data_IF_557574915345
#
_entry.id   IF_557574915345
#
_cell.length_a   1.000
_cell.length_b   1.000
_cell.length_c   1.000
_cell.angle_alpha   90.00
_cell.angle_beta   90.00
_cell.angle_gamma   90.00
#
_symmetry.space_group_name_H-M   'P 1'
#
loop_
_entity.id
_entity.type
_entity.pdbx_description
1 polymer ?
#
# COMPACT_ATOMS: atom_id res chain seq x y z
N UNK A 1 6.82 14.74 46.27
CA UNK A 1 6.94 15.01 44.92
C UNK A 1 7.04 14.05 43.76
N UNK A 2 7.04 12.94 43.89
CA UNK A 2 6.85 11.61 42.69
C UNK A 2 5.26 11.25 42.15
N UNK A 3 5.01 11.44 43.44
CA UNK A 3 3.07 11.56 42.55
C UNK A 3 2.60 12.96 41.33
N UNK A 4 3.02 13.41 41.51
CA UNK A 4 2.39 14.60 40.39
C UNK A 4 3.08 14.37 39.13
N UNK A 5 4.26 13.79 38.80
CA UNK A 5 5.08 13.73 37.85
C UNK A 5 4.48 12.51 37.15
N UNK A 6 3.95 11.61 37.90
CA UNK A 6 3.45 9.86 36.73
C UNK A 6 2.06 10.22 36.63
N UNK A 7 1.43 11.41 37.01
CA UNK A 7 -0.08 11.68 36.50
C UNK A 7 0.24 12.46 35.94
N UNK A 8 1.21 13.53 35.66
CA UNK A 8 1.41 14.01 34.31
C UNK A 8 1.74 13.80 33.00
N UNK A 9 2.17 12.42 33.32
CA UNK A 9 2.42 11.78 32.09
C UNK A 9 1.67 10.56 31.59
N UNK A 10 0.91 10.38 32.37
CA UNK A 10 -0.89 9.30 32.21
C UNK A 10 -1.72 10.68 31.30
N UNK A 11 -1.87 11.61 31.97
CA UNK A 11 -2.53 12.73 31.03
C UNK A 11 -1.59 12.83 29.71
N UNK A 12 -0.44 13.20 29.81
CA UNK A 12 0.32 13.44 28.29
C UNK A 12 0.18 12.36 27.36
N UNK A 13 0.32 11.31 27.98
CA UNK A 13 0.12 9.83 26.85
C UNK A 13 -1.48 9.67 26.92
N UNK A 14 -2.45 10.06 27.71
CA UNK A 14 -3.95 9.92 27.03
C UNK A 14 -4.00 11.20 26.21
N UNK A 15 -3.84 11.89 26.11
CA UNK A 15 -3.26 13.07 24.94
C UNK A 15 -2.95 12.61 23.72
N UNK A 16 -1.78 12.51 23.73
CA UNK A 16 -0.54 11.82 22.47
C UNK A 16 -1.72 10.39 22.19
N UNK A 17 -2.38 9.90 23.10
CA UNK A 17 -3.35 8.63 22.46
C UNK A 17 -4.20 8.81 21.73
N UNK A 18 -5.17 10.32 22.29
CA UNK A 18 -6.45 10.67 21.57
C UNK A 18 -5.97 11.59 20.79
N UNK A 19 -4.90 11.81 20.67
CA UNK A 19 -4.25 12.85 19.67
C UNK A 19 -3.95 11.66 18.17
N UNK A 20 -3.18 10.68 18.98
CA UNK A 20 -2.97 9.66 17.64
C UNK A 20 -4.01 8.71 17.09
N UNK A 21 -5.11 8.42 18.01
CA UNK A 21 -6.33 8.10 17.47
C UNK A 21 -7.04 8.87 16.34
N UNK A 22 -7.06 10.30 16.43
CA UNK A 22 -7.58 11.41 15.48
C UNK A 22 -6.57 11.25 14.19
N UNK A 23 -5.52 10.94 13.92
CA UNK A 23 -4.61 11.51 12.81
C UNK A 23 -4.48 9.94 11.77
N UNK A 24 -5.36 8.97 12.19
CA UNK A 24 -5.29 7.39 11.34
C UNK A 24 -6.46 7.41 10.65
N UNK A 25 -7.25 8.10 10.09
CA UNK A 25 -8.97 7.89 10.14
C UNK A 25 -8.91 8.92 8.96
N UNK A 26 -7.54 8.86 7.46
CA UNK A 26 -7.49 9.74 6.32
C UNK A 26 -7.02 8.52 5.58
N UNK A 27 -6.79 7.58 4.72
CA UNK A 27 -8.05 7.37 3.68
C UNK A 27 -7.80 5.78 3.23
N UNK A 28 -8.37 5.16 3.93
CA UNK A 28 -8.72 3.33 3.57
C UNK A 28 -9.42 3.05 2.88
N UNK A 29 -9.51 2.74 1.20
CA UNK A 29 -9.94 2.37 0.59
C UNK A 29 -10.11 1.22 0.43
N UNK A 30 -10.99 0.25 0.81
CA UNK A 30 -11.18 -1.02 0.52
C UNK A 30 -11.68 -1.14 -0.27
N UNK A 31 -11.26 -2.47 -1.37
CA UNK A 31 -12.11 -2.62 -2.91
C UNK A 31 -13.05 -3.59 -2.76
N UNK A 32 -13.71 -3.53 -3.54
CA UNK A 32 -14.74 -3.96 -3.33
C UNK A 32 -15.43 -4.61 -4.70
N UNK A 33 -14.55 -4.14 -5.79
CA UNK A 33 -14.94 -4.50 -6.93
C UNK A 33 -13.54 -3.60 -7.51
N UNK A 34 -13.21 -4.18 -9.05
CA UNK A 34 -12.45 -3.13 -9.93
C UNK A 34 -13.01 -1.92 -10.18
N UNK A 35 -13.87 -1.64 -9.83
CA UNK A 35 -14.21 -0.50 -9.90
C UNK A 35 -15.19 0.33 -9.00
N UNK A 36 -14.78 -0.12 -7.63
CA UNK A 36 -15.72 0.48 -6.58
C UNK A 36 -14.37 0.22 -5.49
N UNK A 37 -14.85 1.08 -4.20
CA UNK A 37 -13.71 0.65 -3.28
C UNK A 37 -14.89 1.56 -2.14
N UNK A 38 -15.00 0.92 -0.68
CA UNK A 38 -15.46 1.52 0.18
C UNK A 38 -14.40 2.86 1.19
N UNK A 39 -14.68 4.05 1.12
CA UNK A 39 -13.68 4.67 2.74
C UNK A 39 -15.08 4.80 3.96
N UNK A 40 -14.35 5.90 4.91
CA UNK A 40 -14.94 5.78 5.94
C UNK A 40 -16.29 7.06 5.82
N UNK A 41 -16.17 7.80 4.19
CA UNK A 41 -17.31 8.72 3.78
C UNK A 41 -18.09 8.20 2.98
N UNK A 42 -17.77 7.03 2.66
CA UNK A 42 -18.58 6.04 2.03
C UNK A 42 -18.57 4.90 0.58
N UNK A 43 -18.99 4.73 -0.40
CA UNK A 43 -18.61 3.96 -1.69
C UNK A 43 -18.07 4.51 -2.78
N UNK A 44 -17.01 4.68 -2.81
CA UNK A 44 -16.56 5.52 -4.59
C UNK A 44 -17.20 4.55 -5.63
N UNK A 45 -17.57 4.65 -6.61
CA UNK A 45 -18.57 3.70 -7.97
C UNK A 45 -17.88 4.28 -8.89
N UNK A 46 -16.87 3.41 -9.69
CA UNK A 46 -16.58 4.33 -11.20
C UNK A 46 -17.58 3.33 -12.01
N UNK A 47 -18.27 2.66 -12.06
CA UNK A 47 -19.29 2.03 -12.93
C UNK A 47 -19.85 2.38 -13.77
N UNK A 48 -20.45 3.91 -13.50
CA UNK A 48 -21.41 4.99 -14.19
C UNK A 48 -20.49 5.46 -15.18
N UNK A 49 -19.03 5.90 -15.23
CA UNK A 49 -18.35 6.34 -16.24
C UNK A 49 -18.10 5.28 -17.13
N UNK A 50 -18.58 4.44 -17.56
CA UNK A 50 -18.19 3.13 -18.43
C UNK A 50 -18.53 3.35 -19.30
N UNK A 51 -17.86 3.47 -20.45
CA UNK A 51 -18.44 3.56 -22.09
C UNK A 51 -18.76 1.87 -22.18
N UNK A 52 -19.79 1.52 -22.41
CA UNK A 52 -19.96 0.30 -22.80
C UNK A 52 -19.99 -0.21 -24.42
N UNK A 53 -18.50 -0.49 -24.78
CA UNK A 53 -18.08 -0.70 -25.79
C UNK A 53 -16.75 -1.06 -26.29
N UNK A 54 -16.23 -1.15 -27.66
CA UNK A 54 -14.72 -1.59 -27.95
C UNK A 54 -14.11 -0.13 -27.74
N UNK A 55 -14.81 0.99 -27.63
CA UNK A 55 -14.01 2.48 -27.57
C UNK A 55 -13.78 2.48 -25.79
N UNK A 56 -12.72 3.29 -25.70
CA UNK A 56 -12.82 3.83 -24.52
C UNK A 56 -13.77 5.19 -24.23
N UNK A 57 -13.93 5.71 -22.86
CA UNK A 57 -14.71 6.76 -22.34
C UNK A 57 -13.54 7.81 -22.37
N UNK A 58 -12.53 7.59 -22.50
CA UNK A 58 -11.89 9.02 -22.53
C UNK A 58 -10.56 8.61 -23.59
N UNK A 59 -10.47 9.30 -24.70
CA UNK A 59 -9.72 8.40 -26.09
C UNK A 59 -8.74 9.81 -26.23
N UNK A 60 -7.89 9.34 -26.84
CA UNK A 60 -6.71 9.78 -27.64
C UNK A 60 -6.48 11.51 -26.67
N UNK A 61 -6.53 11.63 -25.04
CA UNK A 61 -6.48 12.62 -24.39
C UNK A 61 -4.89 12.84 -24.28
N UNK A 62 -4.50 14.08 -24.97
CA UNK A 62 -3.03 14.60 -25.28
C UNK A 62 -2.25 14.54 -23.50
N UNK A 63 -1.29 14.63 -23.59
CA UNK A 63 -0.30 14.93 -22.20
C UNK A 63 -0.03 16.35 -21.89
N UNK A 64 0.35 16.52 -21.01
CA UNK A 64 0.89 17.83 -20.68
C UNK A 64 2.40 18.49 -21.03
N UNK A 65 2.66 17.20 -22.00
CA UNK A 65 3.82 17.73 -22.58
C UNK A 65 3.25 18.02 -24.26
N UNK A 66 2.36 17.61 -24.33
CA UNK A 66 1.92 17.92 -26.42
C UNK A 66 2.63 16.46 -26.70
N UNK A 67 3.26 15.46 -26.15
CA UNK A 67 4.46 14.39 -26.97
C UNK A 67 3.60 13.16 -27.24
N UNK A 68 2.58 13.16 -26.51
CA UNK A 68 1.20 11.62 -26.22
C UNK A 68 0.16 11.73 -26.27
N UNK A 69 -0.47 10.83 -26.65
CA UNK A 69 -1.91 10.63 -26.36
C UNK A 69 -2.52 9.36 -25.89
N UNK A 70 -3.10 9.76 -24.73
CA UNK A 70 -3.68 8.41 -23.77
C UNK A 70 -5.17 8.56 -23.74
N UNK A 71 -5.41 7.01 -23.96
CA UNK A 71 -6.74 6.00 -23.95
C UNK A 71 -7.07 5.80 -22.52
N UNK A 72 -8.47 6.03 -21.77
CA UNK A 72 -8.50 4.92 -20.44
C UNK A 72 -9.86 5.14 -20.83
N UNK A 73 -10.24 3.58 -20.11
CA UNK A 73 -11.22 3.61 -19.41
C UNK A 73 -12.18 2.54 -18.39
N UNK A 74 -12.38 3.35 -17.44
CA UNK A 74 -12.47 2.43 -16.30
C UNK A 74 -13.27 1.35 -16.49
N UNK A 75 -13.06 -0.07 -15.68
CA UNK A 75 -13.83 -0.47 -15.33
C UNK A 75 -13.52 -2.09 -16.11
N UNK A 76 -13.56 -1.37 -17.52
CA UNK A 76 -14.41 -2.23 -18.42
C UNK A 76 -12.81 -2.01 -19.49
N UNK A 77 -12.38 -3.58 -19.91
CA UNK A 77 -11.79 -3.27 -20.90
C UNK A 77 -11.66 -2.89 -22.35
N UNK A 78 -11.05 -2.19 -22.77
CA UNK A 78 -11.07 -2.02 -24.26
C UNK A 78 -9.80 -2.55 -25.21
N UNK A 79 -10.25 -2.51 -26.38
CA UNK A 79 -9.05 -2.61 -27.44
C UNK A 79 -9.25 -1.37 -28.86
N UNK A 80 -7.66 -1.12 -28.60
CA UNK A 80 -7.69 -0.10 -30.11
C UNK A 80 -6.28 -0.04 -30.45
N UNK A 81 -6.38 -0.22 -31.82
CA UNK A 81 -5.04 -0.36 -32.86
C UNK A 81 -4.38 -1.60 -32.16
N UNK A 82 -3.33 -0.91 -31.65
CA UNK A 82 -1.94 -2.20 -30.70
C UNK A 82 -2.06 -2.31 -29.25
N UNK A 83 -2.97 -1.95 -28.43
CA UNK A 83 -3.73 -1.79 -27.18
C UNK A 83 -4.89 -2.88 -27.19
N UNK A 84 -4.38 -4.26 -26.78
CA UNK A 84 -5.58 -4.97 -26.49
C UNK A 84 -6.30 -5.52 -24.98
N UNK A 85 -7.40 -5.29 -24.89
CA UNK A 85 -8.31 -5.85 -23.97
C UNK A 85 -7.29 -4.96 -22.44
N UNK A 86 -7.03 -3.71 -22.38
CA UNK A 86 -6.32 -2.51 -21.85
C UNK A 86 -7.19 -2.22 -20.96
N UNK A 87 -6.76 -1.58 -19.55
CA UNK A 87 -7.63 -0.61 -18.95
C UNK A 87 -6.96 0.84 -19.53
N UNK A 88 -5.68 1.27 -20.18
CA UNK A 88 -5.34 2.44 -20.42
C UNK A 88 -4.15 1.99 -21.82
N UNK A 89 -3.83 2.67 -22.41
CA UNK A 89 -3.01 2.69 -23.59
C UNK A 89 -2.42 4.38 -23.98
N UNK A 90 -0.90 4.39 -24.09
CA UNK A 90 -0.43 5.40 -24.79
C UNK A 90 0.18 5.50 -26.23
N UNK A 91 -0.27 6.57 -26.88
CA UNK A 91 -0.08 6.51 -28.15
C UNK A 91 0.65 7.85 -28.58
N UNK A 92 1.48 7.64 -29.91
CA UNK A 92 2.08 8.79 -30.52
C UNK A 92 0.91 8.87 -32.12
N UNK A 93 0.25 8.41 -31.93
CA UNK A 93 -0.25 8.01 -33.11
C UNK A 93 -0.27 6.82 -34.24
N UNK A 94 1.39 6.41 -34.20
CA UNK A 94 1.76 5.31 -34.61
C UNK A 94 2.19 3.87 -34.34
N UNK A 95 2.69 4.45 -32.81
CA UNK A 95 2.97 3.30 -31.96
C UNK A 95 1.73 3.04 -30.50
N UNK A 96 1.62 2.20 -30.16
CA UNK A 96 0.54 1.86 -28.73
C UNK A 96 1.16 0.98 -27.92
N UNK A 97 1.07 1.59 -26.81
CA UNK A 97 1.73 0.88 -25.45
C UNK A 97 0.52 0.64 -24.21
N UNK A 98 0.39 -0.30 -23.45
CA UNK A 98 -0.65 -1.25 -23.09
C UNK A 98 0.10 -0.58 -21.71
N UNK A 99 -0.73 0.11 -21.17
CA UNK A 99 0.33 0.77 -20.16
C UNK A 99 -0.88 0.21 -18.37
N UNK A 100 -1.64 -0.48 -18.47
CA UNK A 100 -2.50 -1.62 -17.74
C UNK A 100 -3.49 -1.96 -17.74
N UNK A 101 -3.85 -2.76 -17.32
CA UNK A 101 -5.09 -3.91 -17.52
C UNK A 101 -6.40 -4.32 -15.97
N UNK A 102 -7.63 -4.40 -16.75
CA UNK A 102 -8.66 -4.27 -15.78
C UNK A 102 -8.54 -5.31 -14.37
N UNK A 103 -7.87 -6.33 -15.02
CA UNK A 103 -7.64 -7.23 -13.90
C UNK A 103 -6.72 -7.18 -12.74
N UNK A 104 -5.72 -6.27 -13.30
CA UNK A 104 -4.74 -6.06 -12.14
C UNK A 104 -5.55 -4.34 -11.36
N UNK A 105 -6.48 -3.96 -11.73
CA UNK A 105 -6.96 -3.08 -10.84
C UNK A 105 -7.26 -2.77 -9.51
N UNK A 106 -6.33 -2.09 -8.19
CA UNK A 106 -6.67 -1.91 -7.19
C UNK A 106 -6.07 -0.23 -6.74
N UNK A 107 -7.17 -0.24 -5.41
CA UNK A 107 -7.32 0.97 -5.16
C UNK A 107 -6.06 1.20 -4.56
N UNK A 108 -5.26 2.53 -4.56
CA UNK A 108 -4.33 2.72 -3.29
C UNK A 108 -4.28 4.59 -3.17
N UNK A 109 -3.87 4.54 -2.22
CA UNK A 109 -3.27 6.07 -1.51
C UNK A 109 -1.97 6.31 -1.49
N UNK A 110 -2.23 7.65 -2.26
CA UNK A 110 -0.96 8.57 -2.01
C UNK A 110 -1.09 9.98 -0.84
N UNK A 111 -0.14 9.96 -0.09
CA UNK A 111 -0.23 10.65 0.88
C UNK A 111 -0.63 12.30 0.29
N UNK A 112 0.08 12.74 -0.54
CA UNK A 112 0.07 14.21 -1.28
C UNK A 112 -1.15 14.18 -2.22
N UNK A 113 -1.32 13.38 -2.81
CA UNK A 113 -2.36 13.19 -4.85
C UNK A 113 -3.56 12.52 -4.12
N UNK A 114 -3.58 11.64 -2.93
CA UNK A 114 -5.14 11.33 -2.37
C UNK A 114 -4.96 9.97 -3.32
N UNK A 115 -6.42 9.71 -3.10
CA UNK A 115 -6.67 7.76 -3.72
C UNK A 115 -6.39 8.23 -5.08
N UNK A 116 -6.33 6.95 -5.47
CA UNK A 116 -6.18 6.81 -6.77
C UNK A 116 -5.80 5.12 -7.52
N UNK A 117 -6.54 4.80 -8.32
CA UNK A 117 -6.90 3.54 -8.81
C UNK A 117 -5.33 2.98 -9.95
N UNK A 118 -4.71 1.96 -9.42
CA UNK A 118 -3.54 1.52 -10.27
C UNK A 118 -4.03 0.60 -11.06
N UNK A 119 -3.30 0.04 -12.10
CA UNK A 119 -3.08 -0.89 -13.54
C UNK A 119 -1.68 -0.96 -13.87
N UNK A 120 -1.57 -2.35 -13.82
CA UNK A 120 0.23 -2.50 -14.46
C UNK A 120 -0.02 -3.61 -15.43
N UNK A 121 0.57 -3.12 -16.82
CA UNK A 121 0.54 -3.58 -17.75
C UNK A 121 0.54 -5.41 -17.72
N UNK A 122 -0.13 -6.20 -18.00
CA UNK A 122 0.71 -7.53 -17.81
C UNK A 122 0.53 -8.58 -19.40
N UNK A 123 0.37 -7.89 -20.38
CA UNK A 123 0.49 -7.88 -21.77
C UNK A 123 1.97 -8.36 -22.13
N UNK A 124 2.80 -7.13 -21.77
CA UNK A 124 3.86 -6.81 -23.07
C UNK A 124 4.85 -6.29 -22.00
N UNK A 125 4.68 -5.32 -21.81
CA UNK A 125 6.36 -4.55 -20.84
C UNK A 125 5.50 -4.21 -19.22
N UNK A 126 6.56 -4.47 -18.74
CA UNK A 126 5.68 -4.40 -16.96
C UNK A 126 5.13 -2.66 -16.57
N UNK A 127 4.98 -1.73 -17.67
CA UNK A 127 3.73 -0.84 -17.33
C UNK A 127 2.88 -0.38 -15.92
N UNK A 128 3.11 0.82 -15.33
CA UNK A 128 1.82 0.97 -14.46
C UNK A 128 1.01 2.29 -14.82
N UNK A 129 0.24 2.32 -14.56
CA UNK A 129 -0.89 3.63 -14.83
C UNK A 129 -1.21 3.37 -13.74
N UNK A 130 -0.85 5.06 -12.68
CA UNK A 130 -2.04 5.65 -11.83
C UNK A 130 -2.97 6.22 -12.07
N UNK A 131 -4.15 6.50 -11.70
CA UNK A 131 -5.23 7.30 -11.96
C UNK A 131 -5.60 7.78 -10.70
N UNK A 132 -4.96 8.95 -10.47
CA UNK A 132 -5.61 9.94 -9.08
C UNK A 132 -7.49 10.50 -9.39
N UNK A 133 -8.10 9.92 -8.53
CA UNK A 133 -9.51 9.88 -8.47
C UNK A 133 -9.79 11.37 -7.19
N UNK A 134 -10.44 12.52 -8.30
CA UNK A 134 -10.60 14.10 -7.90
C UNK A 134 -12.38 14.26 -7.62
N UNK A 135 -13.04 13.99 -6.61
CA UNK A 135 -14.12 13.89 -6.34
C UNK A 135 -14.63 16.01 -6.96
N UNK A 136 -15.54 15.79 -7.63
CA UNK A 136 -16.43 16.80 -8.03
C UNK A 136 -17.15 17.27 -8.57
N UNK A 137 -18.29 17.76 -7.58
CA UNK A 137 -19.89 17.13 -7.89
C UNK A 137 -20.72 17.82 -8.93
N UNK A 138 -19.63 18.72 -9.60
CA UNK A 138 -20.29 19.68 -11.08
C UNK A 138 -19.49 19.00 -12.53
N UNK A 139 -19.02 18.26 -12.47
CA UNK A 139 -18.08 17.79 -13.50
C UNK A 139 -18.80 15.68 -13.75
N UNK A 140 -19.21 15.54 -14.73
CA UNK A 140 -19.40 13.87 -15.23
C UNK A 140 -18.37 12.99 -15.33
N UNK A 141 -17.24 13.91 -15.77
CA UNK A 141 -16.04 13.33 -16.09
C UNK A 141 -15.11 13.81 -17.21
N UNK A 142 -13.79 14.18 -16.44
CA UNK A 142 -12.71 14.83 -17.11
C UNK A 142 -11.60 14.19 -16.72
N UNK A 143 -11.01 13.62 -17.78
CA UNK A 143 -9.70 13.29 -17.86
C UNK A 143 -8.21 14.62 -17.97
N UNK A 144 -7.49 14.54 -16.90
CA UNK A 144 -6.18 15.53 -17.22
C UNK A 144 -4.91 14.41 -17.12
N UNK A 145 -4.24 14.34 -18.47
CA UNK A 145 -3.21 13.63 -18.63
C UNK A 145 -1.88 14.26 -17.73
N UNK A 146 -1.09 13.57 -17.26
CA UNK A 146 0.73 14.49 -17.21
C UNK A 146 1.43 13.29 -17.97
N UNK A 147 1.28 11.93 -17.93
CA UNK A 147 1.77 11.25 -18.85
C UNK A 147 2.68 10.48 -18.06
N UNK A 148 3.86 9.98 -18.58
CA UNK A 148 4.99 9.46 -17.96
C UNK A 148 5.57 10.25 -16.86
N UNK A 149 5.59 10.19 -15.35
CA UNK A 149 5.47 10.45 -14.15
C UNK A 149 6.07 9.96 -12.96
N UNK A 150 7.70 10.21 -12.91
CA UNK A 150 8.66 10.72 -13.31
C UNK A 150 8.62 10.17 -15.01
N UNK A 151 10.16 10.99 -15.62
CA UNK A 151 10.06 10.52 -16.91
C UNK A 151 11.41 9.64 -16.81
N UNK A 152 11.22 8.16 -18.04
CA UNK A 152 11.62 6.86 -18.30
C UNK A 152 11.02 6.12 -17.19
N UNK A 153 10.49 6.08 -16.37
CA UNK A 153 10.01 5.21 -14.93
C UNK A 153 8.84 4.33 -15.47
N UNK A 154 8.51 4.04 -16.20
CA UNK A 154 7.31 3.64 -16.91
C UNK A 154 6.09 3.53 -15.84
N UNK A 155 6.00 4.68 -15.16
CA UNK A 155 4.78 4.95 -14.09
C UNK A 155 4.10 6.09 -15.29
N UNK A 156 2.88 5.99 -15.90
CA UNK A 156 1.83 6.99 -15.89
C UNK A 156 0.96 7.28 -14.96
N UNK A 157 1.25 8.89 -15.04
CA UNK A 157 0.09 9.10 -14.08
C UNK A 157 -1.15 10.44 -15.13
N UNK A 158 -2.05 10.19 -14.76
CA UNK A 158 -2.85 11.17 -15.04
C UNK A 158 -4.20 11.27 -14.24
N UNK A 159 -5.24 11.95 -14.06
CA UNK A 159 -6.36 12.85 -12.83
C UNK A 159 -7.62 12.86 -13.11
N UNK A 160 -8.78 11.97 -12.67
CA UNK A 160 -10.24 11.62 -13.11
C UNK A 160 -10.82 12.20 -12.11
N UNK A 161 -11.33 13.34 -12.90
CA UNK A 161 -12.22 14.60 -11.96
C UNK A 161 -13.77 13.78 -12.57
N UNK A 162 -14.43 13.39 -11.70
CA UNK A 162 -15.80 13.52 -11.50
C UNK A 162 -16.59 13.40 -10.70
N UNK A 163 -17.91 13.40 -10.61
CA UNK A 163 -18.90 13.58 -9.32
C UNK A 163 -18.98 11.44 -8.69
N UNK A 164 -18.44 10.92 -9.45
CA UNK A 164 -18.25 9.26 -9.16
C UNK A 164 -16.78 9.09 -8.70
N UNK A 165 -16.20 9.73 -8.51
CA UNK A 165 -14.85 9.89 -7.65
C UNK A 165 -15.27 10.26 -5.97
N UNK A 166 -16.49 11.19 -6.29
CA UNK A 166 -17.00 11.21 -4.74
C UNK A 166 -17.72 9.96 -3.96
N UNK A 167 -16.97 9.81 -2.62
CA UNK A 167 -17.82 9.32 -1.61
C UNK A 167 -19.18 9.25 -1.52
N UNK A 168 -20.17 8.15 -1.75
CA UNK A 168 -21.43 8.16 -1.76
C UNK A 168 -21.82 7.67 -0.17
N UNK A 169 -22.26 8.22 0.87
CA UNK A 169 -22.76 7.25 2.12
C UNK A 169 -24.06 6.71 1.92
N UNK A 170 -24.80 6.42 0.86
CA UNK A 170 -25.91 6.08 0.77
C UNK A 170 -26.09 4.88 -0.28
N UNK A 171 -24.47 4.30 -1.01
CA UNK A 171 -24.73 3.64 -1.80
C UNK A 171 -24.17 2.12 -0.58
N UNK A 172 -25.06 1.12 -1.32
CA UNK A 172 -25.05 0.04 -0.81
C UNK A 172 -23.40 -0.78 -1.98
N UNK A 173 -22.87 -1.64 -1.37
CA UNK A 173 -22.63 -2.41 -2.55
C UNK A 173 -22.83 -3.33 -3.11
N UNK A 174 -22.85 -3.49 -4.49
CA UNK A 174 -23.59 -4.56 -4.75
C UNK A 174 -23.14 -5.69 -4.73
N UNK A 175 -23.93 -6.91 -4.85
CA UNK A 175 -23.84 -8.21 -4.47
C UNK A 175 -22.79 -8.31 -5.54
N UNK A 176 -21.75 -8.88 -5.34
CA UNK A 176 -20.40 -9.75 -6.12
C UNK A 176 -21.18 -10.92 -6.62
N UNK A 177 -21.13 -10.89 -7.68
CA UNK A 177 -22.43 -11.92 -8.92
C UNK A 177 -21.50 -13.60 -7.86
N UNK A 178 -22.73 -14.38 -7.55
CA UNK A 178 -22.25 -15.72 -7.43
C UNK A 178 -21.96 -16.53 -8.77
N UNK A 179 -20.79 -17.23 -8.65
CA UNK A 179 -19.97 -17.46 -9.62
C UNK A 179 -20.68 -18.45 -10.55
N UNK A 180 -21.50 -18.41 -11.86
CA UNK A 180 -22.35 -19.22 -12.20
C UNK A 180 -21.42 -20.75 -12.25
N UNK A 181 -21.68 -21.92 -12.00
CA UNK A 181 -21.49 -23.27 -11.76
C UNK A 181 -20.94 -23.20 -13.59
N UNK A 182 -19.82 -23.47 -14.12
CA UNK A 182 -19.23 -24.01 -15.30
C UNK A 182 -19.74 -25.16 -15.41
N UNK A 183 -20.05 -25.48 -16.35
CA UNK A 183 -20.95 -26.63 -16.99
C UNK A 183 -20.21 -27.76 -17.31
N UNK A 184 -20.09 -29.01 -16.17
CA UNK A 184 -19.22 -29.82 -16.25
C UNK A 184 -18.95 -29.94 -17.75
N UNK A 185 -17.95 -30.04 -18.37
CA UNK A 185 -17.29 -30.92 -19.88
C UNK A 185 -18.18 -32.36 -19.72
N UNK A 186 -18.60 -32.62 -20.80
CA UNK A 186 -19.14 -33.81 -20.62
C UNK A 186 -17.71 -34.75 -21.16
N UNK A 187 -17.89 -35.89 -20.47
CA UNK A 187 -16.67 -36.77 -20.46
C UNK A 187 -16.66 -36.75 -22.12
N UNK A 188 -15.45 -36.86 -22.74
CA UNK A 188 -14.45 -37.29 -23.53
C UNK A 188 -14.22 -38.76 -23.76
N UNK A 189 -14.69 -39.42 -24.36
CA UNK A 189 -14.13 -40.69 -24.44
C UNK A 189 -12.43 -40.95 -24.88
N UNK A 190 -12.23 -41.21 -23.37
CA UNK A 190 -10.41 -41.77 -23.40
C UNK A 190 -9.91 -42.38 -24.18
N UNK A 191 -9.77 -41.91 -25.13
CA UNK A 191 -8.28 -42.81 -26.09
C UNK A 191 -7.50 -43.80 -25.22
N UNK A 192 -7.70 -44.99 -25.31
CA UNK A 192 -6.77 -46.42 -24.80
C UNK A 192 -5.31 -45.53 -24.11
N UNK A 193 -5.02 -45.39 -23.48
CA UNK A 193 -3.45 -45.18 -22.89
C UNK A 193 -2.37 -46.52 -23.81
N UNK A 194 -2.26 -46.27 -24.45
CA UNK A 194 -0.65 -46.82 -25.00
C UNK A 194 0.11 -46.60 -23.80
N UNK A 195 1.15 -47.86 -22.80
CA UNK A 195 2.05 -47.79 -21.72
C UNK A 195 2.91 -46.71 -21.75
N UNK A 196 3.09 -45.53 -21.09
CA UNK A 196 3.85 -44.35 -21.23
C UNK A 196 5.14 -45.21 -20.46
N UNK A 197 6.49 -45.01 -20.65
CA UNK A 197 7.18 -45.51 -20.04
C UNK A 197 7.58 -44.78 -18.62
N UNK A 198 7.64 -45.13 -17.58
CA UNK A 198 7.98 -44.62 -16.01
C UNK A 198 8.62 -43.69 -15.89
N UNK A 199 8.79 -42.55 -16.01
CA UNK A 199 9.55 -41.22 -15.55
C UNK A 199 10.40 -41.16 -14.53
N UNK A 200 11.45 -41.26 -14.89
CA UNK A 200 12.79 -41.59 -13.70
C UNK A 200 12.49 -40.54 -12.86
N UNK A 201 12.33 -40.31 -11.82
CA UNK A 201 12.32 -39.01 -10.56
C UNK A 201 13.89 -38.36 -11.04
N UNK A 202 13.41 -37.05 -11.05
CA UNK A 202 13.54 -35.84 -11.64
C UNK A 202 13.85 -34.85 -10.30
N UNK A 203 15.36 -35.03 -9.58
CA UNK A 203 15.75 -34.41 -8.58
C UNK A 203 15.87 -33.34 -8.24
N UNK A 204 14.36 -32.81 -7.30
CA UNK A 204 14.08 -31.18 -6.96
C UNK A 204 15.48 -31.16 -6.58
N UNK A 205 16.44 -29.56 -7.08
CA UNK A 205 17.35 -29.18 -6.29
C UNK A 205 16.78 -27.97 -5.76
N UNK A 206 16.29 -28.78 -4.47
CA UNK A 206 15.74 -27.25 -3.58
C UNK A 206 17.48 -26.18 -3.45
N UNK A 207 17.01 -25.21 -3.80
CA UNK A 207 18.49 -24.25 -3.93
C UNK A 207 18.80 -24.02 -1.75
N UNK A 208 19.53 -24.73 -1.64
CA UNK A 208 20.03 -24.20 -0.44
C UNK A 208 20.38 -23.14 0.11
N UNK A 209 20.98 -22.39 -0.82
CA UNK A 209 21.63 -20.91 -1.14
C UNK A 209 20.55 -20.32 -0.56
N UNK A 210 19.36 -20.00 -0.81
CA UNK A 210 18.79 -18.64 -0.43
C UNK A 210 18.15 -19.11 1.36
N UNK A 211 18.17 -20.16 1.86
CA UNK A 211 17.67 -20.60 2.85
C UNK A 211 18.76 -20.40 4.25
N UNK A 212 19.81 -20.77 3.62
CA UNK A 212 21.37 -20.01 4.56
C UNK A 212 21.39 -18.34 4.57
N UNK A 213 21.02 -17.88 3.56
CA UNK A 213 20.96 -16.36 3.72
C UNK A 213 20.13 -15.80 4.91
N UNK A 214 18.72 -16.35 4.29
CA UNK A 214 17.68 -15.74 5.75
C UNK A 214 17.86 -16.80 7.25
N UNK A 215 19.08 -17.50 7.24
CA UNK A 215 19.39 -17.89 8.48
C UNK A 215 20.41 -17.27 9.38
N UNK A 216 21.34 -16.76 8.14
CA UNK A 216 22.72 -15.47 8.41
C UNK A 216 21.43 -14.44 9.22
N UNK A 217 21.30 -14.21 7.86
CA UNK A 217 20.28 -11.95 8.77
C UNK A 217 19.36 -12.97 9.72
N UNK A 218 18.64 -13.83 10.36
CA UNK A 218 18.18 -13.89 11.15
C UNK A 218 19.28 -14.11 12.41
N UNK A 219 20.28 -14.83 12.71
CA UNK A 219 21.12 -14.95 13.50
C UNK A 219 21.62 -13.43 13.99
N UNK A 220 22.33 -12.98 12.94
CA UNK A 220 22.75 -11.34 13.33
C UNK A 220 21.75 -10.73 13.84
N UNK A 221 20.60 -10.53 13.70
CA UNK A 221 19.37 -9.57 14.13
C UNK A 221 19.42 -9.88 15.65
N UNK A 222 19.19 -11.09 16.18
CA UNK A 222 19.18 -11.56 17.09
C UNK A 222 20.17 -11.51 18.07
N UNK A 223 21.35 -11.53 17.64
CA UNK A 223 22.68 -11.07 18.25
C UNK A 223 22.50 -9.96 18.42
N UNK A 224 22.41 -9.02 17.54
CA UNK A 224 22.11 -7.24 17.92
C UNK A 224 20.87 -7.04 18.61
N UNK A 225 20.14 -8.07 18.79
CA UNK A 225 19.13 -7.58 20.17
C UNK A 225 19.66 -7.76 21.50
N UNK A 226 20.52 -8.66 21.33
CA UNK A 226 20.94 -9.76 22.61
C UNK A 226 22.10 -8.57 23.55
N UNK A 227 22.71 -7.88 22.13
CA UNK A 227 23.79 -6.99 22.61
C UNK A 227 23.61 -5.35 22.97
N UNK A 228 22.02 -5.15 22.30
CA UNK A 228 21.12 -3.84 22.92
C UNK A 228 20.63 -4.00 24.03
N UNK A 229 20.05 -5.22 24.47
CA UNK A 229 19.54 -5.43 25.79
C UNK A 229 20.97 -5.82 26.67
N UNK A 230 22.20 -5.95 26.70
CA UNK A 230 23.01 -6.28 27.86
C UNK A 230 23.91 -5.05 28.00
N UNK A 231 23.67 -4.43 26.73
CA UNK A 231 24.01 -2.89 27.10
C UNK A 231 23.08 -2.43 28.01
N UNK A 232 21.83 -2.22 27.54
CA UNK A 232 20.86 -1.48 28.55
C UNK A 232 20.80 -1.66 30.07
N UNK A 233 21.00 -3.35 29.80
CA UNK A 233 21.18 -4.00 31.37
C UNK A 233 22.43 -3.55 32.46
N UNK A 234 23.86 -3.08 31.27
CA UNK A 234 25.12 -2.67 32.33
C UNK A 234 24.35 -1.29 32.67
N UNK A 235 24.19 -0.19 31.37
CA UNK A 235 23.63 1.40 32.08
C UNK A 235 22.51 1.58 32.86
N UNK A 236 21.82 0.45 33.15
CA UNK A 236 20.85 0.08 34.32
C UNK A 236 21.45 -0.15 35.69
N UNK A 237 22.37 -0.96 35.50
CA UNK A 237 23.04 -1.38 36.65
C UNK A 237 24.37 -0.28 37.05
N UNK A 238 24.94 0.88 35.98
CA UNK A 238 25.88 1.78 36.21
C UNK A 238 24.67 3.16 36.98
N UNK A 239 23.82 3.23 36.14
CA UNK A 239 22.88 4.22 36.56
C UNK A 239 22.42 3.92 38.39
N UNK A 240 22.02 2.61 38.34
CA UNK A 240 22.24 2.04 40.14
C UNK A 240 23.40 2.70 41.00
N UNK A 241 24.51 2.30 40.82
CA UNK A 241 25.46 2.12 41.45
C UNK A 241 25.49 3.49 41.40
N UNK A 242 25.85 4.37 40.52
CA UNK A 242 26.02 5.71 40.98
C UNK A 242 25.01 6.21 42.01
N UNK A 243 23.98 6.08 41.71
CA UNK A 243 22.43 6.63 42.97
C UNK A 243 23.53 5.72 44.14
N UNK A 244 23.87 4.86 44.52
CA UNK A 244 24.39 4.88 45.15
C UNK A 244 25.34 5.38 46.42
N UNK A 245 25.96 5.59 45.48
CA UNK A 245 27.55 6.39 46.19
C UNK A 245 27.15 7.64 46.29
N UNK A 246 25.76 8.12 45.55
CA UNK A 246 25.38 10.02 46.24
C UNK A 246 24.99 9.69 47.86
N UNK A 247 24.46 8.86 48.56
CA UNK A 247 23.85 8.51 49.64
C UNK A 247 24.37 8.20 51.24
N UNK A 248 26.43 8.33 51.00
CA UNK A 248 27.17 7.73 52.08
C UNK A 248 27.72 8.62 52.25
N UNK A 249 28.00 9.85 52.06
CA UNK A 249 28.63 11.22 52.22
C UNK A 249 27.37 12.27 52.73
N UNK A 250 27.37 11.71 54.23
CA UNK A 250 26.58 13.33 55.41
C UNK A 250 26.20 13.15 56.42
N UNK A 251 26.88 12.50 57.02
CA UNK A 251 26.39 12.35 58.84
C UNK A 251 28.17 13.51 59.28
N UNK A 252 28.04 14.57 59.45
CA UNK A 252 29.15 15.15 60.24
C UNK A 252 28.37 15.08 61.82
N UNK A 253 29.04 14.46 62.64
CA UNK A 253 29.19 14.02 64.24
C UNK A 253 28.78 15.52 65.33
N UNK A 254 28.18 15.50 66.21
CA UNK A 254 28.20 16.80 66.56
C UNK A 254 29.25 16.70 68.17
N UNK A 255 30.03 17.29 67.80
CA UNK A 255 31.50 17.88 68.71
C UNK A 255 30.23 18.86 70.16
N UNK A 256 30.41 17.85 71.13
CA UNK A 256 30.56 18.41 72.77
C UNK A 256 31.67 19.09 73.03
N UNK A 257 31.16 20.04 73.92
CA UNK A 257 31.75 21.75 74.77
C UNK A 257 32.41 21.19 75.41
N UNK A 258 33.71 22.33 75.46
CA UNK A 258 34.20 23.05 76.69
C UNK A 258 34.39 24.48 76.81
N UNK A 259 34.47 25.47 77.03
CA UNK A 259 35.00 25.82 78.47
C UNK A 259 36.08 25.83 78.72
N UNK A 260 36.93 26.55 78.98
CA UNK A 260 37.06 28.04 79.56
C UNK A 260 38.12 29.47 79.38
N UNK A 261 37.80 29.98 80.38
CA UNK A 261 38.28 31.78 80.42
C UNK A 261 39.77 31.60 80.58
N UNK A 262 40.32 33.12 79.72
CA UNK A 262 40.94 34.27 80.56
C UNK A 262 41.87 34.68 79.50
#
# INVERSE_FOLDING_TARGET
MGVTCTLMKILIFMLFYNITIHAEQVNECVNLTSCSCRSSEGIIDLSPLVSTGLSPMFKDVQDDTGSYYFSYNPCTAFTESGCTNVAGCQTDMTNYYSIGTQDSAAFKVDATKGLYIEYVATTDAKRTLNVYLKCDQTEDGKLDVTGENPPASAIYEMTLTSTYCCPNPDSTPVPTPVPTPVPTPVPTPVPTPVPTPVPTPVPCKHSHREWLIIIILSCIMLSLLVLIILSSIIICLQIRNNRNTSFTTTIPNPKVSEIWDS
#
